data_IF_146351907287
#
_entry.id   IF_146351907287
#
_cell.length_a   1.000
_cell.length_b   1.000
_cell.length_c   1.000
_cell.angle_alpha   90.00
_cell.angle_beta   90.00
_cell.angle_gamma   90.00
#
_symmetry.space_group_name_H-M   'P 1'
#
loop_
_entity.id
_entity.type
_entity.pdbx_description
1 polymer ?
#
# COMPACT_ATOMS: atom_id res chain seq x y z
N UNK A 1 24.82 0.20 61.38
CA UNK A 1 25.34 1.09 62.40
C UNK A 1 26.43 1.13 62.29
N UNK A 2 27.63 2.05 61.61
CA UNK A 2 29.01 2.79 61.71
C UNK A 2 28.87 3.79 60.85
N UNK A 3 29.33 5.37 61.43
CA UNK A 3 29.27 6.70 60.98
C UNK A 3 30.20 6.99 59.85
N UNK A 4 29.89 7.68 59.13
CA UNK A 4 30.68 8.51 58.18
C UNK A 4 31.88 9.26 58.84
N UNK A 5 32.94 9.86 58.26
CA UNK A 5 33.61 11.05 57.93
C UNK A 5 35.24 11.20 58.81
N UNK A 6 36.51 11.52 58.34
CA UNK A 6 36.43 12.62 57.41
C UNK A 6 38.29 12.96 57.21
N UNK A 7 38.59 13.43 55.86
CA UNK A 7 39.40 14.35 55.50
C UNK A 7 40.67 14.40 55.60
N UNK A 8 41.55 14.73 55.04
CA UNK A 8 42.94 15.67 54.45
C UNK A 8 44.83 14.93 55.34
N UNK A 9 45.64 14.33 54.29
CA UNK A 9 46.38 14.88 54.52
C UNK A 9 47.27 15.57 53.30
N UNK A 10 47.58 17.07 53.55
CA UNK A 10 48.23 17.40 52.23
C UNK A 10 49.63 17.38 52.02
N UNK A 11 50.29 17.33 50.58
CA UNK A 11 51.49 17.27 49.91
C UNK A 11 52.30 18.30 50.45
N UNK A 12 53.20 17.99 50.71
CA UNK A 12 54.42 18.89 50.03
C UNK A 12 55.63 18.05 50.37
N UNK A 13 55.95 18.47 48.69
CA UNK A 13 57.48 17.98 48.25
C UNK A 13 57.47 18.98 47.21
N UNK A 14 59.05 19.71 47.35
CA UNK A 14 59.15 20.49 46.32
C UNK A 14 59.88 19.78 44.80
N UNK A 15 59.19 20.34 43.85
CA UNK A 15 60.00 20.76 42.35
C UNK A 15 61.73 20.11 41.76
N UNK A 16 62.37 18.88 41.63
CA UNK A 16 63.32 19.66 40.34
C UNK A 16 62.41 19.43 38.95
N UNK A 17 63.41 20.17 38.05
CA UNK A 17 62.83 19.97 36.85
C UNK A 17 63.38 18.96 35.86
N UNK A 18 62.49 18.70 34.90
CA UNK A 18 62.73 17.95 33.73
C UNK A 18 62.13 18.87 32.50
N UNK A 19 62.66 19.33 31.76
CA UNK A 19 62.17 19.62 30.17
C UNK A 19 62.04 18.55 29.48
N UNK A 20 60.69 18.37 28.74
CA UNK A 20 60.50 17.49 28.09
C UNK A 20 59.31 17.44 27.16
N UNK A 21 58.80 17.89 26.52
CA UNK A 21 57.14 17.49 25.67
C UNK A 21 56.26 17.20 26.06
N UNK A 22 55.12 18.52 26.15
CA UNK A 22 53.64 18.12 25.82
C UNK A 22 53.66 17.56 24.69
N UNK A 23 53.10 16.37 24.96
CA UNK A 23 52.19 15.46 24.02
C UNK A 23 50.60 15.78 24.38
N UNK A 24 50.25 16.81 23.41
CA UNK A 24 48.57 17.32 23.31
C UNK A 24 48.28 15.72 22.35
N UNK A 25 47.78 14.89 23.34
CA UNK A 25 46.83 13.67 23.02
C UNK A 25 45.68 14.23 22.17
N UNK A 26 45.67 14.59 21.32
CA UNK A 26 44.56 15.23 20.37
C UNK A 26 43.54 13.81 20.24
N UNK A 27 42.37 13.69 20.83
CA UNK A 27 41.63 12.78 21.11
C UNK A 27 41.02 12.81 19.24
N UNK A 28 41.50 12.52 18.24
CA UNK A 28 40.89 11.98 17.37
C UNK A 28 39.07 11.58 17.48
N UNK A 29 38.29 12.91 17.43
CA UNK A 29 37.16 12.45 16.90
C UNK A 29 36.81 11.62 15.52
N UNK A 30 36.78 10.56 15.49
CA UNK A 30 36.33 9.82 14.01
C UNK A 30 35.35 10.69 13.79
N UNK A 31 35.23 11.59 12.83
CA UNK A 31 33.97 11.89 11.82
C UNK A 31 33.52 10.30 11.09
N UNK A 32 32.80 9.80 12.11
CA UNK A 32 32.33 8.42 10.64
C UNK A 32 31.92 9.68 9.60
N UNK A 33 31.94 9.45 8.08
CA UNK A 33 31.46 9.82 7.09
C UNK A 33 29.85 9.98 6.88
N UNK A 34 29.67 10.87 6.80
CA UNK A 34 28.08 11.43 6.44
C UNK A 34 27.88 9.87 5.30
N UNK A 35 27.10 8.96 5.49
CA UNK A 35 26.31 8.65 3.96
C UNK A 35 25.94 9.25 3.34
N UNK A 36 26.61 9.83 2.09
CA UNK A 36 25.45 10.34 1.32
C UNK A 36 23.89 9.98 1.18
N UNK A 37 22.83 10.57 1.59
CA UNK A 37 21.60 10.39 1.42
C UNK A 37 20.94 10.65 0.37
N UNK A 38 20.68 9.71 -0.48
CA UNK A 38 19.94 9.31 -1.42
C UNK A 38 18.29 10.28 -1.54
N UNK A 39 18.26 11.07 -2.51
CA UNK A 39 16.70 11.41 -2.46
C UNK A 39 16.07 11.74 -3.69
N UNK A 40 14.65 11.22 -3.86
CA UNK A 40 13.77 11.28 -4.72
C UNK A 40 12.87 12.58 -4.56
N UNK A 41 12.48 12.87 -5.41
CA UNK A 41 11.21 13.84 -5.88
C UNK A 41 9.59 12.64 -6.39
N UNK A 42 8.48 13.39 -5.72
CA UNK A 42 7.27 12.96 -5.96
C UNK A 42 6.54 13.83 -7.57
N UNK A 43 6.28 13.19 -7.99
CA UNK A 43 5.38 11.72 -8.46
C UNK A 43 6.50 11.15 -8.69
N UNK A 44 6.92 9.74 -8.32
CA UNK A 44 7.75 8.35 -8.90
C UNK A 44 7.13 7.79 -10.58
N UNK A 45 5.91 7.97 -10.73
CA UNK A 45 5.73 8.23 -12.22
C UNK A 45 4.56 9.49 -12.66
N UNK A 46 5.19 9.75 -13.49
CA UNK A 46 4.52 11.06 -13.93
C UNK A 46 3.29 11.30 -14.91
N UNK A 47 2.50 10.32 -15.14
CA UNK A 47 1.63 10.41 -16.04
C UNK A 47 0.48 9.37 -15.15
N UNK A 48 -0.33 9.08 -16.05
CA UNK A 48 -1.70 8.66 -15.47
C UNK A 48 -1.83 7.25 -15.26
N UNK A 49 -1.76 6.81 -13.86
CA UNK A 49 -1.59 5.54 -13.68
C UNK A 49 -2.32 5.08 -12.57
N UNK A 50 -3.63 5.24 -12.74
CA UNK A 50 -4.24 4.80 -10.93
C UNK A 50 -4.25 3.68 -10.82
N UNK A 51 -4.89 3.41 -9.75
CA UNK A 51 -4.91 2.30 -8.91
C UNK A 51 -3.69 1.85 -8.58
N UNK A 52 -2.69 1.90 -8.26
CA UNK A 52 -1.51 1.27 -8.38
C UNK A 52 -1.46 0.28 -7.34
N UNK A 53 -1.02 -1.31 -7.90
CA UNK A 53 -0.85 -2.35 -7.06
C UNK A 53 1.15 -2.50 -7.42
N UNK A 54 1.36 -3.10 -6.42
CA UNK A 54 2.94 -3.43 -6.11
C UNK A 54 3.39 -4.93 -5.60
N UNK A 55 4.70 -5.28 -6.49
CA UNK A 55 4.95 -6.77 -6.07
C UNK A 55 6.35 -6.60 -6.22
N UNK A 56 6.73 -7.13 -5.28
CA UNK A 56 8.43 -7.59 -5.11
C UNK A 56 8.28 -9.00 -6.06
N UNK A 57 8.76 -9.14 -7.05
CA UNK A 57 9.08 -10.57 -8.14
C UNK A 57 10.21 -11.28 -7.95
N UNK A 58 10.03 -12.37 -7.90
CA UNK A 58 11.25 -13.70 -7.77
C UNK A 58 12.70 -12.88 -8.21
N UNK A 59 12.65 -12.26 -9.57
CA UNK A 59 13.60 -11.56 -9.70
C UNK A 59 13.97 -10.38 -9.71
N UNK A 60 13.71 -9.76 -8.09
CA UNK A 60 14.38 -9.09 -7.76
C UNK A 60 14.17 -7.46 -8.01
N UNK A 61 12.79 -7.70 -8.51
CA UNK A 61 12.60 -6.22 -9.17
C UNK A 61 11.36 -6.00 -8.53
N UNK A 62 10.81 -4.55 -8.32
CA UNK A 62 9.28 -4.15 -8.26
C UNK A 62 8.55 -4.30 -9.20
N UNK A 63 7.47 -4.68 -9.35
CA UNK A 63 6.65 -4.51 -10.63
C UNK A 63 4.93 -3.95 -10.05
N UNK A 64 4.61 -2.51 -10.90
CA UNK A 64 3.47 -2.19 -10.32
C UNK A 64 2.63 -2.14 -11.81
N UNK A 65 1.18 -2.74 -11.72
CA UNK A 65 0.32 -2.68 -12.07
C UNK A 65 -0.68 -1.41 -11.98
N UNK A 66 -1.22 -0.87 -12.79
CA UNK A 66 -2.43 0.03 -13.10
C UNK A 66 -3.58 0.01 -14.12
N UNK A 67 -4.28 0.43 -13.42
CA UNK A 67 -6.04 0.58 -14.08
C UNK A 67 -5.75 1.48 -15.38
N UNK A 68 -6.37 0.88 -16.42
CA UNK A 68 -6.49 1.48 -18.20
C UNK A 68 -5.35 0.56 -18.68
N UNK A 69 -5.45 1.14 -20.22
CA UNK A 69 -4.32 0.61 -21.07
C UNK A 69 -3.57 -1.19 -21.06
N UNK A 70 -4.76 -1.61 -21.29
CA UNK A 70 -4.41 -3.20 -20.79
C UNK A 70 -3.71 -3.33 -19.54
N UNK A 71 -3.67 -2.96 -18.88
CA UNK A 71 -3.52 -3.04 -17.48
C UNK A 71 -1.81 -2.41 -17.42
N UNK A 72 -1.13 -1.71 -17.52
CA UNK A 72 -0.12 -1.22 -17.20
C UNK A 72 1.09 -1.58 -16.56
N UNK A 73 2.05 -2.15 -17.32
CA UNK A 73 2.94 -2.71 -16.09
C UNK A 73 4.18 -1.59 -15.91
N UNK A 74 4.94 -1.56 -14.59
CA UNK A 74 6.16 -0.83 -14.60
C UNK A 74 6.80 -1.48 -13.88
N UNK A 75 8.00 -1.51 -13.68
CA UNK A 75 9.41 -2.16 -13.36
C UNK A 75 10.02 -1.16 -12.76
N UNK A 76 10.97 -1.36 -11.53
CA UNK A 76 11.60 -0.85 -10.93
C UNK A 76 12.54 -1.61 -9.80
N UNK A 77 13.49 -1.41 -9.64
CA UNK A 77 14.68 -1.80 -8.66
C UNK A 77 14.51 -1.40 -7.24
N UNK A 78 13.90 0.16 -6.92
CA UNK A 78 14.15 0.80 -5.95
C UNK A 78 13.07 1.81 -5.59
N UNK A 79 11.73 1.31 -6.23
CA UNK A 79 10.17 2.33 -5.98
C UNK A 79 10.25 3.46 -6.16
N UNK A 80 11.52 4.08 -6.90
CA UNK A 80 11.37 5.77 -7.13
C UNK A 80 11.57 5.78 -8.86
N UNK A 81 12.15 5.00 -9.37
CA UNK A 81 13.16 4.97 -10.90
C UNK A 81 11.69 3.71 -11.76
N UNK A 82 10.71 4.24 -12.05
CA UNK A 82 9.97 3.19 -12.92
C UNK A 82 10.18 3.06 -14.60
N UNK A 83 10.27 1.69 -15.23
CA UNK A 83 10.40 1.67 -16.58
C UNK A 83 8.78 1.09 -16.99
N UNK A 84 8.53 1.86 -18.18
CA UNK A 84 7.34 1.33 -18.43
C UNK A 84 8.26 0.22 -19.11
N UNK A 85 7.15 -1.50 -19.00
CA UNK A 85 7.59 -2.30 -19.44
C UNK A 85 6.35 -3.03 -20.79
N UNK A 86 5.43 -3.46 -20.59
CA UNK A 86 4.23 -3.93 -21.67
C UNK A 86 2.90 -3.81 -20.95
N UNK A 87 1.82 -3.78 -22.00
CA UNK A 87 0.28 -4.86 -21.15
C UNK A 87 0.41 -5.63 -20.78
N UNK A 88 -0.49 -6.16 -19.92
CA UNK A 88 -0.75 -7.47 -19.18
C UNK A 88 -1.22 -8.48 -20.24
N UNK A 89 -1.98 -7.93 -21.18
CA UNK A 89 -2.38 -9.32 -22.28
C UNK A 89 -2.17 -9.01 -23.80
N UNK A 90 -2.42 -9.82 -24.37
CA UNK A 90 -2.40 -10.15 -25.80
C UNK A 90 -3.58 -9.03 -25.95
N UNK A 91 -3.53 -8.41 -27.24
CA UNK A 91 -4.39 -7.52 -27.50
C UNK A 91 -5.96 -8.15 -28.11
N UNK A 92 -6.11 -9.34 -28.31
CA UNK A 92 -6.91 -10.39 -28.84
C UNK A 92 -7.30 -11.13 -27.59
N UNK A 93 -6.72 -11.29 -26.19
CA UNK A 93 -6.61 -11.90 -25.53
C UNK A 93 -7.20 -11.77 -23.89
N UNK A 94 -7.68 -9.91 -23.70
CA UNK A 94 -8.37 -9.19 -22.93
C UNK A 94 -9.19 -10.03 -22.33
N UNK A 95 -9.70 -10.13 -20.98
CA UNK A 95 -10.77 -10.16 -20.46
C UNK A 95 -11.93 -9.45 -21.13
N UNK A 96 -13.28 -10.14 -21.53
CA UNK A 96 -14.51 -9.72 -21.86
C UNK A 96 -15.82 -10.12 -21.82
N UNK A 97 -15.38 -10.58 -20.69
CA UNK A 97 -17.07 -11.06 -20.28
C UNK A 97 -17.70 -10.37 -20.07
N UNK A 98 -17.31 -9.08 -19.36
CA UNK A 98 -18.23 -7.76 -19.05
C UNK A 98 -18.05 -7.06 -20.60
N UNK A 99 -19.49 -6.67 -21.14
CA UNK A 99 -18.98 -6.10 -22.67
C UNK A 99 -19.33 -4.73 -22.00
N UNK A 100 -18.19 -4.40 -23.17
CA UNK A 100 -18.10 -2.48 -23.48
C UNK A 100 -16.67 -1.54 -21.73
N UNK A 101 -16.56 -2.79 -21.23
CA UNK A 101 -15.96 -2.23 -19.59
C UNK A 101 -14.61 -2.77 -20.08
N UNK A 102 -13.47 -1.54 -18.92
CA UNK A 102 -12.27 -1.48 -18.57
C UNK A 102 -11.53 -2.66 -17.56
N UNK A 103 -10.97 -2.87 -17.67
CA UNK A 103 -9.73 -3.26 -16.87
C UNK A 103 -9.92 -2.40 -15.52
N UNK A 104 -10.00 -2.65 -14.42
CA UNK A 104 -9.72 -1.63 -13.34
C UNK A 104 -8.81 -2.27 -12.24
N UNK A 105 -8.48 -1.72 -11.35
CA UNK A 105 -7.78 -1.60 -10.04
C UNK A 105 -7.29 -2.97 -10.24
N UNK A 106 -6.20 -3.59 -10.88
CA UNK A 106 -5.33 -4.88 -10.93
C UNK A 106 -4.75 -5.12 -9.31
N UNK A 107 -4.85 -6.25 -8.91
CA UNK A 107 -4.02 -6.76 -7.74
C UNK A 107 -3.47 -7.54 -7.88
N UNK A 108 -1.89 -7.43 -7.78
CA UNK A 108 -1.01 -8.60 -8.18
C UNK A 108 -0.19 -9.32 -6.78
N UNK A 109 -0.40 -10.99 -7.57
CA UNK A 109 0.18 -11.66 -6.04
C UNK A 109 0.87 -12.76 -6.77
N UNK A 110 1.61 -13.02 -6.08
CA UNK A 110 2.30 -14.67 -6.30
C UNK A 110 2.11 -15.87 -5.57
N UNK A 111 1.40 -16.87 -6.29
CA UNK A 111 0.47 -18.17 -5.50
C UNK A 111 1.02 -19.41 -5.80
N UNK A 112 1.40 -19.94 -5.43
CA UNK A 112 1.60 -21.18 -5.94
C UNK A 112 2.48 -21.56 -6.84
N UNK A 113 3.66 -20.14 -7.03
CA UNK A 113 4.49 -20.94 -7.91
C UNK A 113 4.12 -19.61 -9.67
N UNK A 114 2.69 -18.83 -9.39
CA UNK A 114 2.16 -18.00 -10.43
C UNK A 114 2.14 -16.98 -10.07
N UNK A 115 2.13 -15.90 -10.93
CA UNK A 115 1.73 -14.19 -10.75
C UNK A 115 -0.03 -14.46 -10.99
N UNK A 116 -0.73 -14.53 -9.98
CA UNK A 116 -2.26 -13.94 -10.21
C UNK A 116 -2.63 -12.74 -9.59
N UNK A 117 -3.38 -12.24 -11.02
CA UNK A 117 -3.64 -10.63 -10.72
C UNK A 117 -4.87 -11.10 -10.98
N UNK A 118 -5.71 -10.47 -9.74
CA UNK A 118 -7.46 -10.10 -9.41
C UNK A 118 -7.49 -8.96 -10.57
N UNK A 119 -8.85 -9.15 -10.69
CA UNK A 119 -8.86 -7.54 -11.95
C UNK A 119 -10.48 -7.19 -11.76
N UNK A 120 -11.07 -6.18 -11.77
CA UNK A 120 -12.11 -5.83 -12.20
C UNK A 120 -12.76 -5.55 -13.69
N UNK A 121 -13.53 -5.77 -13.80
CA UNK A 121 -14.41 -5.45 -15.01
C UNK A 121 -15.29 -4.58 -14.82
N UNK A 122 -15.18 -3.26 -15.70
CA UNK A 122 -16.63 -2.35 -14.97
C UNK A 122 -16.76 -1.44 -16.33
N UNK A 123 -17.13 -0.52 -16.05
CA UNK A 123 -17.77 0.53 -16.67
C UNK A 123 -18.48 1.52 -15.97
N UNK A 124 -18.46 2.89 -16.63
CA UNK A 124 -18.79 4.25 -15.18
C UNK A 124 -20.73 3.66 -15.72
N UNK A 125 -21.13 3.98 -14.40
CA UNK A 125 -22.46 3.69 -14.41
C UNK A 125 -22.58 1.92 -14.29
N UNK A 126 -22.21 1.30 -14.21
CA UNK A 126 -22.09 -0.33 -14.77
C UNK A 126 -22.16 -0.98 -12.98
N UNK A 127 -22.67 -0.37 -12.43
CA UNK A 127 -22.36 -1.23 -10.89
C UNK A 127 -23.53 -2.60 -10.42
N UNK A 128 -24.25 -2.62 -11.12
CA UNK A 128 -25.33 -4.23 -11.39
C UNK A 128 -24.55 -5.40 -11.74
N UNK A 129 -23.69 -5.02 -12.63
CA UNK A 129 -22.87 -5.89 -13.54
C UNK A 129 -21.47 -6.23 -14.14
N UNK A 130 -20.86 -5.56 -13.24
CA UNK A 130 -19.78 -5.18 -13.11
C UNK A 130 -19.18 -6.53 -12.69
N UNK A 131 -17.80 -6.76 -12.28
CA UNK A 131 -16.94 -8.06 -11.16
C UNK A 131 -15.71 -7.82 -11.35
N UNK A 132 -15.35 -9.14 -10.54
CA UNK A 132 -14.42 -9.37 -10.27
C UNK A 132 -13.56 -10.71 -11.50
N UNK A 133 -12.80 -11.10 -11.86
CA UNK A 133 -11.80 -11.77 -12.35
C UNK A 133 -10.63 -12.01 -12.34
N UNK A 134 -10.10 -13.15 -12.55
CA UNK A 134 -8.53 -13.85 -12.31
C UNK A 134 -7.94 -13.96 -13.68
N UNK A 135 -6.37 -13.84 -13.58
CA UNK A 135 -5.80 -14.12 -14.35
C UNK A 135 -4.23 -14.27 -14.17
N UNK A 136 -3.27 -15.56 -14.87
CA UNK A 136 -2.05 -15.95 -14.13
C UNK A 136 -1.20 -15.99 -15.00
N UNK A 137 0.09 -15.52 -14.91
CA UNK A 137 1.20 -15.92 -15.58
C UNK A 137 2.15 -16.59 -15.24
N UNK A 138 3.26 -16.69 -15.69
CA UNK A 138 4.66 -17.53 -14.84
C UNK A 138 5.73 -16.51 -15.04
N UNK A 139 5.18 -15.32 -15.56
CA UNK A 139 6.18 -14.18 -15.35
C UNK A 139 5.55 -12.73 -14.92
N UNK A 140 6.45 -11.70 -14.08
CA UNK A 140 5.69 -11.07 -13.69
C UNK A 140 5.10 -9.81 -15.21
N UNK A 141 6.15 -9.49 -16.04
CA UNK A 141 5.70 -8.79 -17.02
C UNK A 141 4.71 -9.11 -18.33
N UNK A 142 4.13 -10.40 -17.64
CA UNK A 142 3.04 -11.32 -18.87
C UNK A 142 3.84 -12.10 -20.15
N UNK A 143 2.77 -12.39 -20.50
CA UNK A 143 1.35 -12.25 -20.85
C UNK A 143 0.57 -12.91 -20.41
N UNK A 144 -0.49 -12.19 -19.23
CA UNK A 144 -1.40 -13.30 -18.50
C UNK A 144 -2.67 -13.97 -19.34
N UNK A 145 -2.78 -14.49 -18.87
CA UNK A 145 -3.87 -15.63 -19.51
C UNK A 145 -5.12 -15.38 -18.70
N UNK A 146 -6.35 -15.01 -18.82
CA UNK A 146 -7.36 -14.47 -18.41
C UNK A 146 -7.62 -15.90 -18.07
N UNK A 147 -8.38 -16.19 -16.90
CA UNK A 147 -9.29 -17.31 -16.26
C UNK A 147 -11.12 -16.93 -16.27
N UNK A 148 -11.33 -16.03 -16.58
CA UNK A 148 -12.38 -15.62 -16.50
C UNK A 148 -12.82 -15.14 -14.92
N UNK A 149 -14.05 -14.96 -14.93
CA UNK A 149 -14.54 -13.79 -14.13
C UNK A 149 -14.74 -14.99 -12.32
N UNK A 150 -14.46 -14.34 -11.30
CA UNK A 150 -14.93 -15.12 -10.29
C UNK A 150 -15.89 -14.93 -9.97
N UNK A 151 -16.84 -13.93 -10.18
CA UNK A 151 -18.25 -13.59 -10.03
C UNK A 151 -18.68 -11.90 -10.72
N UNK A 152 -19.78 -12.13 -10.99
CA UNK A 152 -20.31 -10.52 -10.98
C UNK A 152 -21.34 -9.79 -9.80
N UNK A 153 -21.42 -8.16 -9.94
CA UNK A 153 -22.34 -7.98 -8.43
C UNK A 153 -23.44 -8.52 -8.38
N UNK A 154 -24.46 -9.14 -9.66
CA UNK A 154 -26.08 -9.37 -9.72
C UNK A 154 -25.60 -10.62 -9.20
N UNK A 155 -24.37 -11.49 -9.49
CA UNK A 155 -24.44 -12.87 -9.17
C UNK A 155 -24.02 -13.18 -7.78
N UNK A 156 -22.81 -12.08 -6.84
CA UNK A 156 -22.29 -11.84 -5.81
C UNK A 156 -23.97 -11.20 -4.42
N UNK A 157 -24.32 -10.89 -4.93
CA UNK A 157 -25.28 -10.15 -4.37
C UNK A 157 -24.83 -8.95 -3.50
N UNK A 158 -23.71 -7.86 -4.33
CA UNK A 158 -22.88 -7.01 -3.88
C UNK A 158 -22.87 -5.84 -5.06
N UNK A 159 -23.48 -5.25 -5.28
CA UNK A 159 -23.20 -3.86 -6.03
C UNK A 159 -21.93 -3.01 -5.79
N UNK A 160 -21.83 -2.81 -7.14
CA UNK A 160 -20.18 -2.17 -7.62
C UNK A 160 -19.56 -3.30 -7.31
N UNK A 161 -19.07 -4.30 -7.17
CA UNK A 161 -18.30 -5.44 -7.41
C UNK A 161 -16.98 -5.19 -7.99
N UNK A 162 -15.76 -4.40 -7.38
CA UNK A 162 -14.80 -3.61 -8.57
C UNK A 162 -13.54 -3.97 -6.97
N UNK A 163 -12.55 -3.51 -7.44
CA UNK A 163 -11.73 -3.23 -5.96
C UNK A 163 -11.10 -4.65 -5.24
N UNK A 164 -10.62 -5.12 -6.19
CA UNK A 164 -10.04 -6.68 -5.51
C UNK A 164 -8.79 -6.65 -4.54
N UNK A 165 -8.61 -7.31 -3.89
CA UNK A 165 -7.19 -7.59 -2.70
C UNK A 165 -7.46 -9.00 -2.35
N UNK A 166 -6.19 -9.51 -2.68
CA UNK A 166 -6.02 -10.56 -2.18
C UNK A 166 -5.20 -10.57 -0.71
N UNK A 167 -5.57 -11.69 0.48
CA UNK A 167 -4.49 -11.76 1.50
C UNK A 167 -4.91 -13.01 1.78
N UNK A 168 -3.30 -13.61 2.24
CA UNK A 168 -3.76 -15.47 2.83
C UNK A 168 -3.56 -14.63 4.58
N UNK A 169 -4.24 -15.46 5.31
CA UNK A 169 -4.58 -15.26 6.70
C UNK A 169 -4.81 -16.99 7.20
N UNK A 170 -4.00 -17.50 7.94
CA UNK A 170 -3.96 -18.95 8.83
C UNK A 170 -3.73 -19.92 7.96
N UNK A 171 -3.29 -19.84 6.56
CA UNK A 171 -3.22 -20.99 5.46
C UNK A 171 -4.52 -21.03 4.75
N UNK A 172 -5.42 -19.86 4.90
CA UNK A 172 -6.92 -19.79 3.88
C UNK A 172 -6.36 -18.64 3.03
N UNK A 173 -6.78 -18.67 1.96
CA UNK A 173 -7.03 -17.40 0.82
C UNK A 173 -8.53 -16.91 1.16
N UNK A 174 -7.74 -15.94 1.04
CA UNK A 174 -8.99 -14.81 1.01
C UNK A 174 -9.17 -13.39 -0.10
N UNK A 175 -10.40 -12.93 -0.72
CA UNK A 175 -10.54 -11.92 -1.38
C UNK A 175 -11.32 -11.19 -0.83
N UNK A 176 -10.74 -9.69 -0.88
CA UNK A 176 -11.49 -8.50 -0.32
C UNK A 176 -11.88 -7.75 -1.53
N UNK A 177 -13.16 -7.03 -1.27
CA UNK A 177 -13.42 -6.36 -2.86
C UNK A 177 -14.52 -5.41 -2.20
N UNK A 178 -14.86 -3.90 -3.25
CA UNK A 178 -16.08 -3.42 -2.99
C UNK A 178 -15.67 -1.87 -2.99
N UNK A 179 -16.65 -0.83 -3.45
CA UNK A 179 -16.71 0.19 -3.66
C UNK A 179 -17.66 0.92 -3.67
N UNK A 180 -17.83 2.10 -2.54
CA UNK A 180 -19.01 2.64 -1.93
C UNK A 180 -20.24 1.69 -1.69
N UNK A 181 -20.74 0.49 -2.13
CA UNK A 181 -21.51 -0.40 -1.11
C UNK A 181 -21.10 -1.16 -0.36
N UNK A 182 -20.04 -0.91 0.35
CA UNK A 182 -19.41 -1.84 1.51
C UNK A 182 -18.36 -2.48 1.33
N UNK A 183 -17.20 -2.79 2.32
CA UNK A 183 -16.25 -3.69 1.69
C UNK A 183 -16.71 -4.85 2.22
N UNK A 184 -16.36 -5.76 1.16
CA UNK A 184 -16.78 -7.28 1.12
C UNK A 184 -15.45 -8.46 1.65
N UNK A 185 -15.63 -9.62 2.20
CA UNK A 185 -14.27 -10.57 2.18
C UNK A 185 -14.97 -12.01 1.97
N UNK A 186 -14.28 -12.51 0.93
CA UNK A 186 -14.64 -14.13 1.21
C UNK A 186 -13.69 -15.42 0.99
N UNK A 187 -13.72 -16.43 1.23
CA UNK A 187 -12.88 -17.30 1.62
C UNK A 187 -12.64 -18.16 0.15
N UNK A 188 -11.49 -17.71 -0.94
CA UNK A 188 -11.14 -19.00 -2.02
C UNK A 188 -10.76 -20.02 -1.77
N UNK A 189 -10.66 -20.50 -3.15
CA UNK A 189 -10.04 -21.85 -3.17
C UNK A 189 -8.93 -21.78 -2.92
N UNK A 190 -8.34 -22.91 -2.91
CA UNK A 190 -6.52 -23.45 -2.43
C UNK A 190 -5.64 -23.32 -3.15
N UNK A 191 -5.95 -22.81 -4.84
CA UNK A 191 -4.93 -22.37 -5.58
C UNK A 191 -5.02 -20.92 -5.84
N UNK A 192 -6.66 -20.46 -5.05
CA UNK A 192 -6.59 -19.23 -4.96
C UNK A 192 -7.20 -18.58 -6.65
N UNK A 193 -7.64 -19.64 -7.91
CA UNK A 193 -8.13 -19.14 -9.18
C UNK A 193 -9.64 -19.18 -9.05
N UNK A 194 -10.72 -19.95 -7.72
CA UNK A 194 -11.91 -19.80 -8.10
C UNK A 194 -12.30 -19.23 -6.34
N UNK A 195 -13.95 -19.54 -5.88
CA UNK A 195 -14.48 -18.88 -5.01
C UNK A 195 -14.42 -20.58 -3.97
N UNK A 196 -14.43 -20.40 -3.44
CA UNK A 196 -14.46 -21.34 -2.06
C UNK A 196 -15.72 -22.12 -1.46
N UNK A 197 -16.35 -23.48 -2.54
CA UNK A 197 -17.66 -24.02 -2.48
C UNK A 197 -18.38 -22.93 -3.43
N UNK A 198 -17.76 -22.85 -4.40
CA UNK A 198 -18.77 -21.94 -5.09
C UNK A 198 -19.53 -20.99 -5.03
N UNK A 199 -20.32 -19.94 -6.15
CA UNK A 199 -21.00 -18.32 -5.55
C UNK A 199 -21.67 -18.57 -4.89
N UNK A 200 -23.02 -19.66 -4.56
CA UNK A 200 -23.42 -20.35 -3.58
C UNK A 200 -22.79 -20.36 -2.52
N UNK A 201 -22.25 -20.53 -2.18
CA UNK A 201 -21.79 -20.22 -1.00
C UNK A 201 -20.77 -19.14 -0.19
N UNK A 202 -20.41 -18.89 -1.70
CA UNK A 202 -19.71 -17.45 -1.10
C UNK A 202 -21.15 -16.11 -1.31
N UNK A 203 -21.96 -16.13 -1.92
CA UNK A 203 -23.19 -15.16 -1.23
C UNK A 203 -23.92 -15.72 0.23
N UNK A 204 -23.49 -16.33 0.86
CA UNK A 204 -23.88 -17.26 1.90
C UNK A 204 -22.43 -17.01 3.13
N UNK A 205 -21.80 -16.68 2.75
CA UNK A 205 -20.65 -16.76 3.81
C UNK A 205 -19.55 -15.53 3.31
N UNK A 206 -20.11 -14.69 2.68
CA UNK A 206 -19.10 -13.42 2.46
C UNK A 206 -19.55 -12.09 3.50
N UNK A 207 -18.30 -11.62 4.04
CA UNK A 207 -18.78 -10.91 5.48
C UNK A 207 -18.21 -9.22 4.89
N UNK A 208 -19.46 -8.76 5.19
CA UNK A 208 -19.25 -7.43 5.12
C UNK A 208 -17.94 -6.64 6.53
N UNK A 209 -16.68 -6.12 5.88
CA UNK A 209 -16.04 -5.61 7.19
C UNK A 209 -15.84 -4.45 6.84
N UNK A 210 -16.35 -3.15 6.28
CA UNK A 210 -16.67 -1.80 6.59
C UNK A 210 -18.25 -0.89 5.47
N UNK A 211 -18.41 -0.02 6.15
CA UNK A 211 -19.34 0.82 5.34
C UNK A 211 -20.84 -0.22 5.41
N UNK A 212 -21.27 -0.29 6.49
CA UNK A 212 -22.32 -1.01 6.48
C UNK A 212 -23.56 -0.17 6.53
N UNK A 213 -23.76 0.60 6.41
CA UNK A 213 -25.13 1.80 6.59
C UNK A 213 -25.20 1.88 5.34
N UNK A 214 -27.34 1.80 5.19
CA UNK A 214 -27.15 1.57 4.02
C UNK A 214 -27.86 2.51 3.02
N UNK A 215 -27.12 3.70 3.44
CA UNK A 215 -27.09 4.97 2.77
C UNK A 215 -25.60 5.75 2.28
N UNK A 216 -24.44 4.80 2.93
CA UNK A 216 -23.40 5.72 3.00
C UNK A 216 -22.40 5.90 1.54
N UNK A 217 -21.96 6.41 0.76
CA UNK A 217 -20.80 7.05 -0.06
C UNK A 217 -19.77 6.48 0.72
N UNK A 218 -19.14 5.52 1.24
CA UNK A 218 -17.84 5.07 1.55
C UNK A 218 -17.77 3.35 1.34
N UNK A 219 -16.81 2.71 1.10
CA UNK A 219 -15.07 3.08 0.83
C UNK A 219 -15.01 2.47 -0.35
N UNK A 220 -13.73 2.15 -0.76
CA UNK A 220 -13.44 1.53 -2.48
C UNK A 220 -11.35 1.53 -1.89
N UNK A 221 -11.19 0.82 -2.54
CA UNK A 221 -9.81 0.55 -2.73
C UNK A 221 -9.25 -0.26 -1.30
N UNK A 222 -9.95 -1.12 -0.93
CA UNK A 222 -9.52 -1.83 -0.07
C UNK A 222 -7.94 -2.67 0.07
N UNK A 223 -6.94 -2.07 0.82
CA UNK A 223 -5.83 -3.05 1.28
C UNK A 223 -5.71 -3.38 3.08
N UNK A 224 -5.11 -4.34 2.88
CA UNK A 224 -5.26 -4.92 4.11
C UNK A 224 -3.45 -5.38 4.74
N UNK A 225 -2.87 -4.94 5.86
CA UNK A 225 -1.37 -4.82 6.18
C UNK A 225 -1.74 -5.82 7.84
N UNK A 226 -1.43 -6.88 7.58
CA UNK A 226 -1.29 -7.33 9.09
C UNK A 226 0.14 -7.08 9.66
N UNK A 227 0.57 -6.46 10.94
CA UNK A 227 1.43 -5.91 11.90
C UNK A 227 0.83 -6.15 12.83
N UNK A 228 2.21 -7.02 13.53
CA UNK A 228 2.13 -7.94 15.20
C UNK A 228 0.35 -7.84 15.18
N UNK A 229 -0.04 -7.93 16.53
CA UNK A 229 -1.41 -8.34 16.72
C UNK A 229 -2.64 -8.04 15.48
N UNK A 230 -2.31 -6.31 15.18
CA UNK A 230 -3.39 -6.03 14.35
C UNK A 230 -3.65 -5.99 12.75
N UNK A 231 -4.78 -6.30 12.43
CA UNK A 231 -4.62 -5.89 11.34
C UNK A 231 -5.50 -4.57 10.75
N UNK A 232 -4.66 -4.29 10.02
CA UNK A 232 -5.04 -2.48 9.44
C UNK A 232 -5.80 -2.28 8.21
N UNK A 233 -7.12 -2.28 8.13
CA UNK A 233 -7.98 -2.05 6.78
C UNK A 233 -7.59 -0.57 6.25
N UNK A 234 -6.77 -0.45 5.26
CA UNK A 234 -6.63 0.71 4.41
C UNK A 234 -7.93 0.65 3.58
N UNK A 235 -8.51 2.06 3.16
CA UNK A 235 -9.11 2.30 2.08
C UNK A 235 -9.12 3.31 1.32
N UNK A 236 -10.31 4.28 0.56
CA UNK A 236 -10.10 5.52 0.32
C UNK A 236 -11.46 5.88 0.26
N UNK A 237 -11.80 7.34 0.42
CA UNK A 237 -13.46 7.53 0.98
C UNK A 237 -13.22 9.20 -0.13
N UNK A 238 -14.06 10.29 -0.57
CA UNK A 238 -13.90 11.09 -1.45
C UNK A 238 -13.85 10.60 -2.65
N UNK A 239 -14.02 11.73 -3.41
CA UNK A 239 -14.03 11.55 -4.95
C UNK A 239 -12.51 11.32 -5.71
N UNK A 240 -12.27 9.98 -6.16
CA UNK A 240 -11.31 9.32 -7.36
C UNK A 240 -11.00 10.35 -8.16
N UNK A 241 -11.66 10.92 -9.35
CA UNK A 241 -11.36 10.90 -10.49
C UNK A 241 -11.85 12.38 -11.51
N UNK A 242 -12.42 13.46 -10.33
CA UNK A 242 -12.95 14.62 -10.67
C UNK A 242 -11.50 15.41 -10.78
N UNK A 243 -10.46 15.22 -11.25
CA UNK A 243 -9.19 16.15 -11.57
C UNK A 243 -9.18 16.87 -10.18
N UNK A 244 -8.90 18.48 -10.65
CA UNK A 244 -9.24 19.37 -9.65
C UNK A 244 -9.84 19.34 -8.50
N UNK A 245 -11.03 18.88 -8.56
CA UNK A 245 -12.06 18.93 -7.34
C UNK A 245 -12.44 17.40 -6.93
N UNK A 246 -11.31 16.66 -7.39
CA UNK A 246 -11.21 15.21 -5.98
C UNK A 246 -11.13 15.73 -4.85
N UNK A 247 -11.50 14.98 -4.10
CA UNK A 247 -11.76 14.73 -2.46
C UNK A 247 -11.23 13.44 -1.93
N UNK A 248 -10.65 12.66 -2.78
CA UNK A 248 -10.32 11.75 -2.20
C UNK A 248 -9.38 11.85 -1.05
N UNK A 249 -8.84 10.74 -0.26
CA UNK A 249 -7.95 10.45 1.00
C UNK A 249 -8.04 8.85 1.17
N UNK A 250 -6.75 8.49 1.61
CA UNK A 250 -6.36 7.23 2.41
C UNK A 250 -6.67 7.35 3.66
N UNK A 251 -7.53 6.23 4.19
CA UNK A 251 -8.31 5.91 5.34
C UNK A 251 -7.50 4.86 5.97
N UNK A 252 -7.72 4.95 7.59
CA UNK A 252 -7.14 3.32 7.96
C UNK A 252 -8.06 3.47 9.48
N UNK A 253 -8.20 2.08 9.81
CA UNK A 253 -8.72 1.32 11.04
C UNK A 253 -8.46 0.06 11.11
N UNK A 254 -8.18 -0.25 12.25
CA UNK A 254 -7.59 -2.06 12.71
C UNK A 254 -8.58 -2.62 13.61
N UNK A 255 -7.98 -3.87 13.32
CA UNK A 255 -8.48 -5.02 14.27
C UNK A 255 -7.91 -6.18 14.48
N UNK A 256 -8.44 -6.82 15.59
CA UNK A 256 -7.54 -8.15 16.12
C UNK A 256 -7.54 -8.94 15.12
N UNK A 257 -8.79 -8.70 14.43
CA UNK A 257 -9.38 -9.95 13.56
C UNK A 257 -9.36 -9.78 11.95
N UNK A 258 -9.07 -10.67 11.16
CA UNK A 258 -9.21 -10.34 9.97
C UNK A 258 -10.33 -9.59 9.07
N UNK A 259 -11.16 -10.14 9.57
CA UNK A 259 -12.73 -9.52 9.57
C UNK A 259 -13.71 -8.87 10.37
N UNK A 260 -13.02 -8.22 11.25
CA UNK A 260 -13.17 -7.01 12.09
C UNK A 260 -14.06 -7.58 13.60
N UNK A 261 -14.50 -6.36 13.91
CA UNK A 261 -15.06 -5.10 13.58
C UNK A 261 -13.21 -4.12 13.05
N UNK A 262 -13.12 -3.44 12.73
CA UNK A 262 -12.59 -2.49 12.31
C UNK A 262 -12.69 -1.35 12.93
N UNK A 263 -11.62 -0.73 13.55
CA UNK A 263 -12.25 0.63 14.45
C UNK A 263 -10.96 1.53 14.86
N UNK A 264 -11.25 2.94 14.27
CA UNK A 264 -10.58 4.15 14.38
C UNK A 264 -9.75 4.07 16.23
N UNK A 265 -9.36 5.21 16.27
CA UNK A 265 -8.51 5.59 17.47
C UNK A 265 -9.41 5.41 18.85
N UNK A 266 -10.39 6.15 18.68
CA UNK A 266 -11.09 6.51 19.53
C UNK A 266 -12.41 4.83 19.88
N UNK A 267 -12.30 3.96 18.64
CA UNK A 267 -12.85 2.80 19.18
C UNK A 267 -13.82 2.89 18.38
N UNK A 268 -14.56 3.73 17.68
CA UNK A 268 -15.42 3.95 16.34
C UNK A 268 -15.42 3.11 15.41
N UNK A 269 -16.27 2.45 14.72
CA UNK A 269 -16.39 1.21 14.06
C UNK A 269 -16.47 1.68 12.39
N UNK A 270 -15.46 1.32 11.69
CA UNK A 270 -15.69 1.62 10.15
C UNK A 270 -16.80 1.32 9.71
N UNK A 271 -17.54 0.09 9.96
CA UNK A 271 -18.81 0.26 9.46
C UNK A 271 -19.86 1.29 9.59
N UNK A 272 -19.40 2.31 10.57
CA UNK A 272 -20.41 3.26 10.57
C UNK A 272 -19.52 4.70 10.45
N UNK A 273 -18.57 4.50 8.92
CA UNK A 273 -17.66 4.91 8.25
C UNK A 273 -16.82 5.87 9.07
N UNK A 274 -16.45 5.24 10.47
CA UNK A 274 -15.27 6.12 11.47
C UNK A 274 -14.45 5.64 10.94
N UNK A 275 -12.77 6.35 10.90
CA UNK A 275 -11.48 6.32 10.37
C UNK A 275 -10.80 7.25 10.94
N UNK A 276 -9.10 6.75 10.81
CA UNK A 276 -8.48 8.17 10.84
C UNK A 276 -8.01 8.42 9.45
N UNK A 277 -7.66 9.47 8.82
CA UNK A 277 -7.23 10.13 7.74
C UNK A 277 -5.86 9.47 7.61
N UNK A 278 -5.19 8.69 6.88
CA UNK A 278 -4.00 8.90 6.75
C UNK A 278 -2.87 9.84 5.85
N UNK A 279 -3.56 9.80 4.61
CA UNK A 279 -2.80 10.68 3.51
C UNK A 279 -3.99 11.88 3.27
N UNK A 280 -3.70 12.85 3.58
CA UNK A 280 -4.43 13.97 3.31
C UNK A 280 -3.75 14.88 1.99
N UNK A 281 -4.75 16.27 1.56
CA UNK A 281 -4.55 16.66 0.13
C UNK A 281 -3.38 17.50 1.08
N UNK A 282 -2.38 18.62 -0.19
CA UNK A 282 -1.70 19.18 0.16
C UNK A 282 -2.00 20.38 -1.00
N UNK A 283 -0.49 21.56 -0.78
CA UNK A 283 -0.53 22.63 -2.05
C UNK A 283 -0.42 21.71 -3.22
N UNK A 284 0.57 21.02 -3.38
CA UNK A 284 1.07 20.20 -4.49
C UNK A 284 0.22 19.15 -4.89
N UNK A 285 -0.11 18.02 -4.48
CA UNK A 285 -1.17 16.59 -4.35
C UNK A 285 -2.14 17.13 -4.14
N UNK A 286 -3.75 16.42 -4.65
CA UNK A 286 -4.85 16.45 -4.43
C UNK A 286 -5.37 15.02 -4.57
N UNK A 287 -6.57 14.50 -3.77
CA UNK A 287 -7.61 12.96 -4.43
C UNK A 287 -5.95 11.77 -3.98
N UNK A 288 -5.53 11.81 -2.93
CA UNK A 288 -4.45 10.96 -2.54
C UNK A 288 -5.06 9.74 -2.20
N UNK A 289 -5.24 8.45 -3.55
CA UNK A 289 -5.88 7.44 -2.55
C UNK A 289 -5.57 5.91 -3.57
N UNK A 290 -6.21 5.01 -3.47
CA UNK A 290 -5.77 3.70 -3.73
C UNK A 290 -4.72 3.55 -3.53
N UNK A 291 -4.05 3.20 -2.30
CA UNK A 291 -2.88 2.84 -2.17
C UNK A 291 -2.49 1.31 -2.34
N UNK A 292 -1.46 1.11 -3.22
CA UNK A 292 -0.91 -0.41 -3.12
C UNK A 292 -0.33 -1.14 -2.10
N UNK A 293 0.52 -2.28 -1.82
CA UNK A 293 0.52 -2.46 -0.55
C UNK A 293 1.60 -2.07 -0.15
N UNK A 294 1.92 -1.99 1.47
CA UNK A 294 3.18 -1.49 2.16
C UNK A 294 4.48 -2.05 1.86
N UNK A 295 5.35 -1.57 1.51
CA UNK A 295 6.64 -2.05 0.96
C UNK A 295 7.67 -1.74 1.98
N UNK A 296 8.36 -3.26 2.50
CA UNK A 296 9.31 -3.10 3.59
C UNK A 296 10.50 -2.40 2.51
N UNK A 297 11.54 -1.70 3.47
CA UNK A 297 13.22 -1.82 2.67
C UNK A 297 13.89 -2.15 3.36
N UNK A 298 15.13 -2.60 3.08
CA UNK A 298 15.76 -2.97 3.55
C UNK A 298 16.92 -2.65 4.79
N UNK A 299 16.71 -1.12 5.21
CA UNK A 299 16.38 -0.95 6.68
C UNK A 299 14.90 -1.16 7.69
N UNK A 300 14.37 -1.51 7.58
CA UNK A 300 12.66 -1.89 8.02
C UNK A 300 11.94 -0.70 7.80
N UNK A 301 12.06 0.57 7.23
CA UNK A 301 11.48 1.47 6.74
C UNK A 301 10.08 1.11 5.80
N UNK A 302 9.00 1.44 5.81
CA UNK A 302 7.58 0.85 5.56
C UNK A 302 7.23 2.44 4.64
N UNK A 303 6.41 1.54 3.57
CA UNK A 303 6.68 2.79 2.09
C UNK A 303 5.46 2.04 1.66
N UNK A 304 4.45 3.84 1.46
CA UNK A 304 3.13 3.85 0.63
C UNK A 304 3.60 3.83 -0.72
N UNK A 305 2.49 3.87 -1.65
CA UNK A 305 2.27 3.63 -3.33
C UNK A 305 1.00 4.19 -3.31
N UNK A 306 0.53 5.03 -4.01
CA UNK A 306 -0.67 5.24 -4.08
C UNK A 306 -0.94 6.82 -5.63
N UNK A 307 -2.26 7.08 -5.54
CA UNK A 307 -1.79 7.87 -6.88
C UNK A 307 -2.53 9.01 -6.62
N UNK A 308 -2.37 10.41 -7.11
CA UNK A 308 -2.77 11.46 -6.93
C UNK A 308 -3.41 12.46 -7.78
N UNK A 309 -3.44 13.54 -7.67
CA UNK A 309 -3.51 15.09 -9.52
C UNK A 309 -2.82 15.44 -8.57
N UNK A 310 -1.70 15.72 -9.56
CA UNK A 310 -0.87 17.56 -9.67
C UNK A 310 -2.15 18.44 -9.48
N UNK A 311 -1.56 19.25 -8.45
CA UNK A 311 -3.09 20.92 -8.26
C UNK A 311 -1.92 21.92 -8.91
N UNK A 312 -0.96 21.59 -9.97
CA UNK A 312 -0.84 22.35 -10.93
C UNK A 312 -1.03 22.11 -12.33
N UNK A 313 -1.64 20.88 -12.13
CA UNK A 313 -1.77 20.45 -13.84
C UNK A 313 -2.71 18.87 -13.21
N UNK A 314 -3.82 18.91 -13.22
CA UNK A 314 -4.75 17.94 -13.23
C UNK A 314 -4.73 17.18 -14.42
N UNK A 315 -4.85 17.89 -15.62
CA UNK A 315 -5.01 17.57 -16.42
C UNK A 315 -4.05 16.47 -16.92
N UNK A 316 -2.68 15.48 -16.28
CA UNK A 316 -2.03 14.32 -16.48
C UNK A 316 -2.26 13.47 -16.23
N UNK A 317 -3.86 13.56 -15.42
CA UNK A 317 -4.36 12.16 -14.65
C UNK A 317 -3.82 12.29 -13.45
N UNK A 318 -4.06 10.62 -12.86
CA UNK A 318 -3.54 10.64 -11.80
C UNK A 318 -1.91 9.90 -11.75
N UNK A 319 -0.92 11.19 -10.95
CA UNK A 319 0.46 10.13 -11.04
C UNK A 319 0.41 9.71 -10.14
N UNK A 320 1.73 8.63 -10.08
CA UNK A 320 1.99 7.82 -8.82
C UNK A 320 2.90 8.73 -7.84
N UNK A 321 2.60 8.30 -6.38
CA UNK A 321 2.83 8.62 -5.45
C UNK A 321 3.72 7.63 -4.32
N UNK A 322 5.03 7.91 -3.96
CA UNK A 322 5.97 7.38 -2.79
C UNK A 322 5.85 8.06 -1.71
N UNK A 323 5.18 7.50 -0.60
CA UNK A 323 5.69 8.36 0.91
C UNK A 323 6.40 6.96 2.07
N UNK A 324 6.98 7.87 2.49
CA UNK A 324 7.19 6.98 3.86
C UNK A 324 6.18 6.72 4.69
N UNK A 325 5.81 5.63 4.90
CA UNK A 325 4.88 5.27 6.43
C UNK A 325 5.80 5.21 7.67
N UNK A 326 5.25 5.94 8.77
CA UNK A 326 6.08 5.52 10.30
C UNK A 326 4.88 5.53 11.04
N UNK A 327 5.20 4.49 12.32
CA UNK A 327 4.28 4.34 13.06
C UNK A 327 4.79 4.46 14.56
N UNK A 328 3.55 4.73 15.06
CA UNK A 328 3.56 5.74 16.54
C UNK A 328 3.93 4.59 17.28
N UNK A 329 4.05 5.00 18.78
CA UNK A 329 4.05 4.48 20.12
C UNK A 329 2.93 3.58 20.15
N UNK A 330 1.87 4.19 19.66
CA UNK A 330 0.54 3.14 19.64
C UNK A 330 0.48 2.42 19.02
N UNK A 331 1.22 1.83 17.90
CA UNK A 331 0.97 1.48 16.57
C UNK A 331 -0.05 1.48 15.49
N UNK A 332 -0.02 3.26 15.46
CA UNK A 332 -1.10 3.61 14.26
C UNK A 332 0.16 4.14 13.31
N UNK A 333 -0.42 3.64 12.17
CA UNK A 333 0.63 4.31 10.77
C UNK A 333 -0.31 5.75 10.66
N UNK A 334 1.37 6.92 10.18
CA UNK A 334 0.91 8.16 10.04
C UNK A 334 2.38 8.65 8.79
N UNK A 335 2.14 9.83 8.13
CA UNK A 335 3.04 10.36 7.70
C UNK A 335 3.48 11.53 8.34
N UNK A 336 5.10 12.06 7.68
CA UNK A 336 5.25 13.07 8.35
C UNK A 336 4.79 14.18 7.46
N UNK A 337 4.05 15.28 7.77
CA UNK A 337 3.00 16.16 7.66
C UNK A 337 1.74 15.71 7.09
N UNK A 338 1.37 14.73 7.46
CA UNK A 338 0.06 14.17 6.96
C UNK A 338 -0.70 13.94 5.47
N UNK A 339 0.52 14.26 4.32
CA UNK A 339 0.49 13.91 3.29
C UNK A 339 1.64 13.65 2.47
N UNK A 340 1.65 13.85 1.43
CA UNK A 340 2.38 13.42 0.31
C UNK A 340 3.35 14.26 0.13
N UNK A 341 4.98 13.94 0.59
CA UNK A 341 5.68 14.50 0.10
C UNK A 341 6.58 15.04 -1.51
N UNK A 342 6.91 16.15 -1.37
CA UNK A 342 7.45 16.69 -3.14
C UNK A 342 8.35 16.31 -2.91
N UNK A 343 9.49 16.00 -1.87
CA UNK A 343 11.18 15.59 -1.75
C UNK A 343 11.19 14.91 -0.66
N UNK A 344 11.79 13.50 -0.37
CA UNK A 344 11.90 12.59 0.74
C UNK A 344 13.56 12.27 0.40
N UNK A 345 14.17 11.42 1.41
CA UNK A 345 14.85 10.60 1.49
C UNK A 345 14.45 9.12 0.59
N UNK A 346 15.21 9.14 -0.15
CA UNK A 346 14.64 7.31 -1.13
C UNK A 346 14.82 6.11 0.00
N UNK A 347 14.28 5.32 -0.51
CA UNK A 347 13.86 3.46 0.51
C UNK A 347 15.52 3.07 0.04
N UNK A 348 15.85 2.50 1.06
CA UNK A 348 17.07 1.69 0.89
C UNK A 348 16.62 0.09 0.45
N UNK A 349 17.38 -0.32 -0.91
CA UNK A 349 17.59 -1.24 -1.26
C UNK A 349 19.06 -2.05 -1.74
N UNK A 350 19.07 -2.92 -0.86
CA UNK A 350 20.75 -3.21 -0.79
C UNK A 350 20.59 -4.45 -2.02
N UNK A 351 21.49 -4.27 -3.34
CA UNK A 351 21.75 -5.30 -4.32
C UNK A 351 21.52 -6.16 -3.94
N UNK A 352 21.30 -7.74 -3.51
CA UNK A 352 21.60 -8.65 -3.23
C UNK A 352 22.30 -9.36 -4.62
N UNK A 353 23.20 -9.76 -4.35
CA UNK A 353 24.38 -9.90 -5.65
C UNK A 353 24.18 -11.78 -6.22
#
# INVERSE_FOLDING_TARGET
MYMQNIIALGMISLFTWGCGNSDKQKGETVQTPLVDKVWYSNPVIDSDNPDPTVIKAEDGYFYLYATGGNTWIHKSKDLVHWTYVNGAYEDDKKPSWEPDAGIWAPDINYIDGKYVMYYSLSKWGGGETCGIGVSVSDKPEGPFTDQGKLFRSNEIGVHNSIDPFYIEDNGKKYLFWGSWYGIWGVELSVDGLSLKGGIENAKATKIQVAANTGNTNAYEGSYILKRGDYYYLFCSTGTCCEGANSTYQTVVCRSTNLFGPYVNKAGEKMNDNKHEVLIHKNDAFLGTGHNAEIVQDDEGKDWIIYHAYRTSDPSLGRVVLLDRVYWDDNGWPYLVGDGPVVKAEAPVFKNNK
#
